data_IF_950971106335
#
_entry.id   IF_950971106335
#
_cell.length_a   1.000
_cell.length_b   1.000
_cell.length_c   1.000
_cell.angle_alpha   90.00
_cell.angle_beta   90.00
_cell.angle_gamma   90.00
#
_symmetry.space_group_name_H-M   'P 1'
#
loop_
_entity.id
_entity.type
_entity.pdbx_description
1 polymer ?
#
# COMPACT_ATOMS: atom_id res chain seq x y z
N UNK A 1 -37.97 -13.88 16.19
CA UNK A 1 -37.00 -13.64 17.40
C UNK A 1 -36.04 -13.91 16.70
N UNK A 2 -34.81 -12.94 17.29
CA UNK A 2 -33.42 -13.24 17.74
C UNK A 2 -32.28 -14.17 16.86
N UNK A 3 -32.01 -13.06 15.67
CA UNK A 3 -30.22 -12.61 15.72
C UNK A 3 -29.35 -14.16 16.59
N UNK A 4 -28.12 -13.83 15.03
CA UNK A 4 -26.64 -13.82 15.30
C UNK A 4 -25.53 -13.90 16.25
N UNK A 5 -24.52 -13.99 15.77
CA UNK A 5 -23.45 -14.02 16.57
C UNK A 5 -22.73 -15.47 16.41
N UNK A 6 -21.44 -15.84 16.10
CA UNK A 6 -20.40 -14.72 15.64
C UNK A 6 -19.24 -15.29 15.42
N UNK A 7 -18.72 -14.96 14.27
CA UNK A 7 -17.26 -15.48 13.75
C UNK A 7 -16.35 -15.06 14.60
N UNK A 8 -16.11 -14.96 15.90
CA UNK A 8 -14.67 -14.19 16.37
C UNK A 8 -13.65 -15.66 16.26
N UNK A 9 -13.08 -15.54 15.24
CA UNK A 9 -11.59 -15.89 15.43
C UNK A 9 -10.43 -15.45 16.37
N UNK A 10 -10.52 -15.43 17.83
CA UNK A 10 -9.33 -15.08 18.25
C UNK A 10 -8.15 -15.51 17.92
N UNK A 11 -7.33 -14.69 17.58
CA UNK A 11 -5.79 -15.09 17.06
C UNK A 11 -5.16 -14.95 18.56
N UNK A 12 -4.73 -16.69 19.23
CA UNK A 12 -4.00 -16.65 19.95
C UNK A 12 -2.75 -16.72 19.86
N UNK A 13 -1.91 -16.26 20.09
CA UNK A 13 -0.22 -16.68 19.44
C UNK A 13 0.73 -17.43 19.99
N UNK A 14 0.74 -18.79 19.83
CA UNK A 14 1.59 -19.66 20.62
C UNK A 14 2.53 -19.17 20.89
N UNK A 15 3.28 -18.83 22.06
CA UNK A 15 4.54 -19.04 22.73
C UNK A 15 5.67 -17.65 22.57
N UNK A 16 4.74 -16.14 22.28
CA UNK A 16 5.18 -15.51 21.90
C UNK A 16 5.77 -14.56 23.58
N UNK A 17 7.62 -14.09 23.85
CA UNK A 17 7.81 -13.52 25.09
C UNK A 17 6.62 -12.34 25.01
N UNK A 18 6.17 -11.84 26.55
CA UNK A 18 5.58 -11.25 27.14
C UNK A 18 5.74 -10.00 26.58
N UNK A 19 7.09 -9.60 26.33
CA UNK A 19 7.65 -8.29 25.53
C UNK A 19 6.95 -7.60 24.50
N UNK A 20 7.22 -8.87 23.73
CA UNK A 20 6.25 -8.58 21.63
C UNK A 20 5.06 -8.52 22.36
N UNK A 21 4.12 -9.10 22.96
CA UNK A 21 2.69 -9.39 22.87
C UNK A 21 2.51 -7.47 23.78
N UNK A 22 3.00 -6.81 24.08
CA UNK A 22 2.33 -5.76 24.55
C UNK A 22 2.66 -4.42 23.60
N UNK A 23 3.04 -4.76 22.57
CA UNK A 23 3.19 -4.06 21.13
C UNK A 23 2.14 -4.23 20.33
N UNK A 24 1.75 -5.48 20.15
CA UNK A 24 0.66 -6.19 19.17
C UNK A 24 -0.55 -5.38 19.57
N UNK A 25 -1.74 -4.26 18.84
CA UNK A 25 -3.12 -4.06 19.46
C UNK A 25 -3.86 -5.48 18.44
N UNK A 26 -4.77 -5.31 19.47
CA UNK A 26 -5.62 -6.39 19.05
C UNK A 26 -6.25 -5.39 17.70
N UNK A 27 -6.67 -6.57 16.65
CA UNK A 27 -6.89 -5.94 15.41
C UNK A 27 -8.65 -5.28 15.54
N UNK A 28 -9.57 -6.07 16.42
CA UNK A 28 -10.79 -5.64 16.07
C UNK A 28 -10.86 -4.90 17.09
N UNK A 29 -9.87 -3.81 17.80
CA UNK A 29 -9.37 -2.48 18.35
C UNK A 29 -9.28 -1.08 16.99
N UNK A 30 -8.67 -2.05 16.24
CA UNK A 30 -8.07 -1.01 15.15
C UNK A 30 -9.37 -0.26 14.17
N UNK A 31 -9.21 1.00 14.05
CA UNK A 31 -10.33 1.24 12.88
C UNK A 31 -10.00 1.21 11.52
N UNK A 32 -11.29 0.60 10.80
CA UNK A 32 -10.92 0.22 9.53
C UNK A 32 -9.46 1.33 8.71
N UNK A 33 -10.29 2.96 9.23
CA UNK A 33 -9.39 3.70 8.04
C UNK A 33 -7.65 3.43 8.55
N UNK A 34 -7.69 2.93 9.86
CA UNK A 34 -5.92 2.92 10.03
C UNK A 34 -5.46 1.10 9.65
N UNK A 35 -6.40 0.36 9.54
CA UNK A 35 -5.81 -0.91 8.48
C UNK A 35 -5.60 -0.06 7.12
N UNK A 36 -6.33 0.32 6.67
CA UNK A 36 -6.31 0.90 5.01
C UNK A 36 -5.03 1.85 5.09
N UNK A 37 -4.72 2.92 5.92
CA UNK A 37 -3.93 3.85 6.05
C UNK A 37 -2.60 3.08 5.92
N UNK A 38 -2.56 2.21 6.78
CA UNK A 38 -1.17 1.66 7.09
C UNK A 38 -0.62 0.65 5.84
N UNK A 39 -1.93 0.04 5.44
CA UNK A 39 -1.09 -1.07 4.32
C UNK A 39 -0.83 -0.04 3.45
N UNK A 40 -1.67 1.27 3.05
CA UNK A 40 -1.41 2.09 1.70
C UNK A 40 -0.12 2.51 2.11
N UNK A 41 0.20 2.92 3.20
CA UNK A 41 1.96 3.14 3.17
C UNK A 41 3.14 2.45 3.73
N UNK A 42 2.26 1.01 3.84
CA UNK A 42 3.40 -0.11 3.08
C UNK A 42 3.74 0.02 2.17
N UNK A 43 2.56 -0.75 1.36
CA UNK A 43 3.15 -0.61 -0.67
C UNK A 43 3.88 0.26 -0.80
N UNK A 44 3.39 1.67 -0.37
CA UNK A 44 4.12 2.96 -1.24
C UNK A 44 5.96 2.89 -0.35
N UNK A 45 6.15 2.12 0.65
CA UNK A 45 7.20 2.52 0.84
C UNK A 45 8.25 1.01 0.11
N UNK A 46 7.33 -0.16 0.18
CA UNK A 46 7.89 -0.81 -0.52
C UNK A 46 7.82 -0.82 -2.19
N UNK A 47 7.26 0.22 -3.07
CA UNK A 47 7.09 0.44 -4.22
C UNK A 47 8.25 0.99 -4.09
N UNK A 48 8.37 2.66 -3.43
CA UNK A 48 9.91 3.60 -3.04
C UNK A 48 11.26 2.52 -3.22
N UNK A 49 11.22 1.22 -2.29
CA UNK A 49 12.36 0.89 -2.10
C UNK A 49 12.63 -0.23 -3.65
N UNK A 50 11.45 -0.66 -4.11
CA UNK A 50 11.45 -1.18 -5.25
C UNK A 50 11.96 -0.78 -6.76
N UNK A 51 11.45 0.37 -6.72
CA UNK A 51 12.32 2.08 -7.56
C UNK A 51 13.92 2.38 -7.30
N UNK A 52 14.28 1.98 -6.47
CA UNK A 52 15.74 2.41 -6.10
C UNK A 52 15.40 3.86 -5.60
N UNK A 53 14.20 4.23 -4.89
CA UNK A 53 13.86 5.83 -4.31
C UNK A 53 14.37 5.78 -2.50
N UNK A 54 14.96 4.55 -2.22
CA UNK A 54 15.31 4.31 -0.71
C UNK A 54 16.37 5.30 -0.42
N UNK A 55 16.62 6.01 0.57
CA UNK A 55 17.88 6.74 1.17
C UNK A 55 19.33 6.21 1.70
N UNK A 56 19.00 4.76 1.20
CA UNK A 56 20.64 4.10 1.73
C UNK A 56 20.97 3.47 0.15
N UNK A 57 22.08 3.62 0.60
CA UNK A 57 23.45 3.16 -0.16
C UNK A 57 23.13 2.21 -1.03
N UNK A 58 22.55 1.32 -0.70
CA UNK A 58 22.20 0.10 -1.20
C UNK A 58 20.82 0.44 -1.99
N UNK A 59 20.06 1.80 -2.79
CA UNK A 59 18.94 1.40 -2.90
C UNK A 59 19.31 1.07 -4.32
N UNK A 60 20.36 1.39 -4.91
CA UNK A 60 19.81 0.44 -6.63
C UNK A 60 20.13 -1.31 -6.52
N UNK A 61 20.65 -1.89 -5.21
CA UNK A 61 20.52 -2.95 -5.12
C UNK A 61 19.73 -3.82 -4.64
N UNK A 62 18.58 -3.04 -4.16
CA UNK A 62 17.15 -2.99 -3.90
C UNK A 62 16.23 -3.17 -5.40
N UNK A 63 16.86 -2.42 -6.07
CA UNK A 63 15.61 -1.73 -7.24
C UNK A 63 15.65 -3.52 -8.09
N UNK A 64 13.94 -3.39 -7.97
CA UNK A 64 12.84 -4.42 -9.19
C UNK A 64 12.26 -3.45 -9.75
N UNK A 65 11.90 -3.13 -10.74
CA UNK A 65 11.16 -2.51 -11.53
C UNK A 65 9.35 -3.50 -11.88
N UNK A 66 10.02 -4.96 -11.89
CA UNK A 66 8.65 -6.12 -11.82
C UNK A 66 7.93 -6.13 -10.62
N UNK A 67 8.53 -6.44 -9.41
CA UNK A 67 8.07 -6.09 -8.56
C UNK A 67 7.52 -4.31 -8.23
N UNK A 68 8.23 -3.31 -8.18
CA UNK A 68 7.05 -2.00 -7.89
C UNK A 68 5.93 -2.21 -9.11
N UNK A 69 5.89 -2.66 -10.29
CA UNK A 69 5.12 -3.25 -11.08
C UNK A 69 4.07 -3.58 -10.36
N UNK A 70 3.88 -4.11 -9.47
CA UNK A 70 2.89 -5.03 -8.97
C UNK A 70 2.25 -4.53 -7.54
N UNK A 71 3.50 -3.70 -7.07
CA UNK A 71 3.23 -2.78 -5.48
C UNK A 71 2.17 -1.30 -6.49
N UNK A 72 3.28 -1.27 -6.96
CA UNK A 72 2.01 0.39 -7.91
C UNK A 72 0.97 0.04 -7.82
N UNK A 73 0.36 -1.16 -8.61
CA UNK A 73 -0.77 -1.99 -9.13
C UNK A 73 -1.60 -2.30 -8.43
N UNK A 74 -1.42 -2.91 -7.23
CA UNK A 74 -2.16 -3.14 -5.63
C UNK A 74 -2.53 -1.65 -5.23
N UNK A 75 -1.42 -0.93 -5.09
CA UNK A 75 -1.95 0.54 -4.22
C UNK A 75 -3.22 1.21 -5.30
N UNK A 76 -2.80 1.47 -6.66
CA UNK A 76 -3.88 1.96 -7.17
C UNK A 76 -4.93 1.58 -7.05
N UNK A 77 -5.34 0.13 -6.89
CA UNK A 77 -6.57 -0.87 -6.51
C UNK A 77 -7.14 -0.22 -5.37
N UNK A 78 -6.17 -0.16 -4.26
CA UNK A 78 -6.58 0.04 -3.08
C UNK A 78 -7.18 1.27 -2.42
N UNK A 79 -6.55 2.25 -3.27
CA UNK A 79 -6.28 3.87 -3.21
C UNK A 79 -7.74 4.27 -3.69
N UNK A 80 -7.52 3.50 -5.35
CA UNK A 80 -9.23 3.88 -5.72
C UNK A 80 -10.24 3.40 -4.77
N UNK A 81 -10.56 2.21 -4.53
CA UNK A 81 -11.26 1.74 -3.40
C UNK A 81 -11.87 2.55 -2.65
N UNK A 82 -10.66 2.77 -1.96
CA UNK A 82 -10.79 3.24 -0.38
C UNK A 82 -10.95 4.68 -0.25
N UNK A 83 -10.77 5.80 -1.19
CA UNK A 83 -10.66 6.36 -1.26
C UNK A 83 -12.62 7.29 -0.82
N UNK A 84 -13.31 6.91 -1.51
CA UNK A 84 -14.84 7.44 -0.97
C UNK A 84 -15.08 7.03 0.86
N UNK A 85 -14.39 6.14 0.92
CA UNK A 85 -14.30 5.07 2.70
C UNK A 85 -13.95 6.18 3.90
N UNK A 86 -12.88 6.44 3.22
CA UNK A 86 -11.61 7.53 3.84
C UNK A 86 -11.41 9.06 3.76
N UNK A 87 -12.61 9.13 3.06
CA UNK A 87 -12.74 10.74 2.73
C UNK A 87 -11.22 11.33 2.59
N UNK A 88 -11.43 12.94 1.88
CA UNK A 88 -10.38 13.50 0.89
C UNK A 88 -8.93 13.54 2.00
N UNK A 89 -8.95 13.84 3.24
CA UNK A 89 -8.37 14.47 4.15
C UNK A 89 -7.41 13.11 4.14
N UNK A 90 -7.72 11.84 4.21
CA UNK A 90 -6.82 10.75 4.29
C UNK A 90 -6.69 10.25 2.65
N UNK A 91 -7.40 10.29 1.53
CA UNK A 91 -7.28 9.75 0.69
C UNK A 91 -6.20 10.74 -0.55
N UNK A 92 -6.65 12.21 -0.13
CA UNK A 92 -5.35 13.08 -1.18
C UNK A 92 -3.54 12.60 -0.75
N UNK A 93 -3.23 12.38 0.47
CA UNK A 93 -1.78 12.09 0.16
C UNK A 93 -1.52 10.60 -0.28
N UNK A 94 -2.07 10.03 0.16
CA UNK A 94 -2.10 8.83 -0.70
C UNK A 94 -2.01 8.79 -2.17
N UNK A 95 -3.03 9.50 -2.48
CA UNK A 95 -3.53 9.65 -4.00
C UNK A 95 -1.72 10.20 -4.78
N UNK A 96 -1.51 11.06 -4.17
CA UNK A 96 -0.20 11.94 -4.53
C UNK A 96 1.03 11.39 -4.46
N UNK A 97 1.41 10.45 -3.33
CA UNK A 97 2.54 10.01 -2.99
C UNK A 97 2.21 8.61 -4.46
N UNK A 98 1.46 7.91 -4.77
CA UNK A 98 0.94 7.15 -5.90
C UNK A 98 1.10 7.97 -6.78
N UNK A 99 0.70 8.96 -7.32
CA UNK A 99 1.45 9.67 -8.51
C UNK A 99 2.29 9.72 -8.46
N UNK A 100 3.33 9.88 -7.57
CA UNK A 100 4.67 10.58 -7.76
C UNK A 100 5.66 8.77 -7.74
N UNK A 101 4.97 7.65 -7.34
CA UNK A 101 5.33 6.42 -7.80
C UNK A 101 5.31 6.38 -8.72
N UNK A 102 4.32 6.53 -9.62
CA UNK A 102 4.12 6.42 -11.23
C UNK A 102 4.90 6.91 -11.90
N UNK A 103 5.07 8.37 -11.55
CA UNK A 103 6.25 8.85 -12.42
C UNK A 103 7.48 8.65 -12.01
N UNK A 104 7.89 8.26 -10.81
CA UNK A 104 9.37 7.69 -10.93
C UNK A 104 9.41 6.06 -11.91
N UNK A 105 8.62 5.54 -11.76
CA UNK A 105 8.51 4.33 -12.49
C UNK A 105 8.76 4.54 -13.90
N UNK A 106 8.00 5.34 -14.31
CA UNK A 106 8.00 6.02 -15.79
C UNK A 106 9.44 6.76 -15.92
N UNK A 107 10.11 7.14 -15.31
CA UNK A 107 11.41 7.63 -15.64
C UNK A 107 12.49 6.56 -15.29
N UNK A 108 12.14 5.83 -14.89
CA UNK A 108 13.33 4.73 -14.43
C UNK A 108 13.10 3.25 -15.68
N UNK A 109 11.61 3.27 -16.47
CA UNK A 109 11.86 2.31 -16.85
C UNK A 109 12.46 2.82 -18.29
N UNK A 110 13.42 1.85 -19.22
CA UNK A 110 13.75 1.91 -20.13
C UNK A 110 13.09 1.82 -21.66
N UNK A 111 12.05 0.86 -21.12
CA UNK A 111 10.98 0.70 -22.15
C UNK A 111 9.49 1.42 -21.81
N UNK A 112 8.95 2.56 -22.42
CA UNK A 112 8.24 3.56 -21.92
C UNK A 112 6.77 2.60 -22.12
N UNK A 113 5.71 2.30 -20.86
CA UNK A 113 4.75 1.92 -21.05
C UNK A 113 3.29 2.80 -21.48
N UNK A 114 2.83 2.47 -22.65
CA UNK A 114 2.20 3.41 -23.41
C UNK A 114 1.14 4.52 -22.43
N UNK A 115 0.24 5.24 -22.75
CA UNK A 115 -0.41 6.47 -21.84
C UNK A 115 -1.85 5.26 -21.72
N UNK A 116 -2.05 5.44 -19.65
CA UNK A 116 -2.99 4.69 -19.70
C UNK A 116 -3.07 2.80 -19.35
N UNK A 117 -1.25 2.69 -19.40
CA UNK A 117 -1.10 1.15 -19.54
C UNK A 117 0.33 0.98 -18.39
N UNK A 118 0.62 2.34 -17.79
CA UNK A 118 1.77 2.01 -17.24
C UNK A 118 1.42 1.55 -15.64
N UNK A 119 2.14 1.26 -14.63
CA UNK A 119 1.41 0.76 -13.36
C UNK A 119 0.51 1.34 -12.74
N UNK A 120 -0.56 0.83 -11.87
CA UNK A 120 -1.90 1.25 -11.64
C UNK A 120 -2.22 2.44 -12.32
N UNK A 121 -1.99 2.33 -13.68
CA UNK A 121 -2.89 3.32 -14.33
C UNK A 121 -4.25 2.91 -15.06
N UNK A 122 -4.79 1.66 -15.18
CA UNK A 122 -5.89 1.42 -15.38
C UNK A 122 -6.90 1.66 -14.05
N UNK A 123 -6.45 2.38 -13.15
CA UNK A 123 -7.50 2.74 -11.90
C UNK A 123 -7.81 4.32 -11.64
N UNK A 124 -6.29 4.76 -12.15
CA UNK A 124 -6.11 6.05 -12.31
C UNK A 124 -5.76 7.04 -13.27
N UNK A 125 -6.24 6.18 -14.43
CA UNK A 125 -5.50 7.19 -15.49
C UNK A 125 -4.35 7.47 -15.77
N UNK A 126 -4.19 7.60 -17.06
CA UNK A 126 -2.53 8.40 -17.43
C UNK A 126 -2.12 9.11 -16.06
N UNK A 127 -0.57 9.08 -16.25
CA UNK A 127 -0.12 9.88 -15.66
C UNK A 127 1.10 10.72 -16.05
N UNK A 128 0.70 12.19 -16.22
CA UNK A 128 1.80 12.98 -16.74
C UNK A 128 2.77 14.13 -15.91
#
# INVERSE_FOLDING_TARGET
>A
MSTADSNSHVYEPAGAPADVSQQIRDISEVPAIEVITTAAVHLMSAAAVKLGLAAEENAEELKDLDEARKLITALAGLVTAAAPEIGSQHAGPLRDGLRSLQLAFREESIIPDPPGKGPGEKYTGAVN
#
